data_IF_817875843731
#
_entry.id   IF_817875843731
#
_cell.length_a   1.000
_cell.length_b   1.000
_cell.length_c   1.000
_cell.angle_alpha   90.00
_cell.angle_beta   90.00
_cell.angle_gamma   90.00
#
_symmetry.space_group_name_H-M   'P 1'
#
loop_
_entity.id
_entity.type
_entity.pdbx_description
1 polymer ?
#
# COMPACT_ATOMS: atom_id res chain seq x y z
N UNK A 1 39.12 26.23 -9.33
CA UNK A 1 37.36 25.70 -8.44
C UNK A 1 37.63 26.22 -7.33
N UNK A 2 37.53 26.99 -6.52
CA UNK A 2 37.48 27.39 -5.20
C UNK A 2 36.62 26.33 -4.29
N UNK A 3 37.06 25.58 -3.34
CA UNK A 3 36.49 25.32 -1.76
C UNK A 3 35.10 25.67 -1.91
N UNK A 4 33.91 25.60 -1.68
CA UNK A 4 33.13 26.56 -0.57
C UNK A 4 33.13 25.93 0.29
N UNK A 5 33.75 27.25 1.51
CA UNK A 5 33.53 27.22 2.51
C UNK A 5 32.41 27.15 3.52
N UNK A 6 32.69 25.54 3.99
CA UNK A 6 31.11 24.99 4.97
C UNK A 6 31.34 26.39 6.43
N UNK A 7 30.05 27.14 6.21
CA UNK A 7 30.07 27.91 7.47
C UNK A 7 29.46 26.95 8.79
N UNK A 8 30.38 27.14 9.41
CA UNK A 8 29.87 26.47 11.04
C UNK A 8 28.83 27.47 11.52
N UNK A 9 27.41 26.64 12.02
CA UNK A 9 26.13 27.73 12.90
C UNK A 9 27.48 28.12 14.26
N UNK A 10 28.19 27.54 14.59
CA UNK A 10 29.21 28.16 15.92
C UNK A 10 30.10 29.22 15.77
N UNK A 11 30.81 29.16 14.41
CA UNK A 11 31.13 30.22 13.87
C UNK A 11 30.21 32.03 13.58
N UNK A 12 29.33 31.40 13.24
CA UNK A 12 28.24 32.95 12.87
C UNK A 12 27.86 33.14 14.49
N UNK A 13 28.06 32.81 15.53
CA UNK A 13 27.28 32.95 16.96
C UNK A 13 28.36 33.72 17.43
N UNK A 14 29.64 33.84 17.29
CA UNK A 14 30.85 34.21 17.74
C UNK A 14 31.46 35.79 17.47
N UNK A 15 30.53 36.16 16.99
CA UNK A 15 30.89 37.37 16.27
C UNK A 15 30.44 39.19 17.22
N UNK A 16 29.35 38.69 17.79
CA UNK A 16 28.10 39.80 18.43
C UNK A 16 28.03 39.70 19.83
N UNK A 17 28.80 40.41 20.42
CA UNK A 17 28.03 40.46 22.14
C UNK A 17 26.98 40.92 22.51
N UNK A 18 26.16 40.17 22.69
CA UNK A 18 24.51 40.45 23.45
C UNK A 18 23.19 40.25 22.76
N UNK A 19 23.10 39.86 21.65
CA UNK A 19 21.90 39.62 20.93
C UNK A 19 21.71 38.75 20.14
N UNK A 20 20.70 37.43 20.70
CA UNK A 20 20.35 36.71 20.12
C UNK A 20 19.17 36.77 19.62
N UNK A 21 20.00 36.90 18.04
CA UNK A 21 19.27 37.13 16.56
C UNK A 21 19.42 35.56 16.01
N UNK A 22 18.04 35.13 15.86
CA UNK A 22 17.81 33.92 15.44
C UNK A 22 17.72 33.90 14.20
N UNK A 23 18.73 34.08 13.45
CA UNK A 23 18.98 33.90 11.77
C UNK A 23 18.26 33.14 11.24
N UNK A 24 17.74 33.27 10.03
CA UNK A 24 16.89 32.38 9.35
C UNK A 24 17.67 30.83 9.19
N UNK A 25 17.44 30.03 8.68
CA UNK A 25 18.17 28.59 8.16
C UNK A 25 18.50 29.13 6.78
N UNK A 26 19.89 29.53 6.69
CA UNK A 26 20.63 29.61 5.37
C UNK A 26 21.01 28.23 4.46
N UNK A 27 20.00 27.99 3.64
CA UNK A 27 20.55 26.37 3.08
C UNK A 27 22.22 26.29 3.07
N UNK A 28 22.45 27.00 2.23
CA UNK A 28 24.47 26.95 2.87
C UNK A 28 24.51 25.97 4.59
N UNK A 29 23.64 26.30 5.16
CA UNK A 29 23.84 25.69 7.16
C UNK A 29 22.88 24.44 7.24
N UNK A 30 22.32 23.71 5.63
CA UNK A 30 21.87 22.63 5.34
C UNK A 30 22.93 21.73 5.81
N UNK A 31 23.29 20.97 6.70
CA UNK A 31 24.19 19.23 6.53
C UNK A 31 23.98 18.63 5.35
N UNK A 32 24.61 18.36 4.58
CA UNK A 32 24.44 17.34 3.23
C UNK A 32 23.76 16.24 3.93
N UNK A 33 22.15 16.25 4.61
CA UNK A 33 21.43 14.88 4.44
C UNK A 33 21.39 14.54 3.15
N UNK A 34 22.39 13.61 2.10
CA UNK A 34 21.92 13.03 1.18
C UNK A 34 20.46 13.00 1.36
N UNK A 35 19.50 13.46 0.30
CA UNK A 35 18.19 13.02 0.02
C UNK A 35 18.10 11.87 -0.09
N UNK A 36 17.69 10.83 1.57
CA UNK A 36 17.38 9.75 1.46
C UNK A 36 16.54 9.54 0.55
N UNK A 37 16.53 8.57 -0.47
CA UNK A 37 15.33 7.95 -1.73
C UNK A 37 14.35 7.15 -0.69
N UNK A 38 13.43 7.55 -0.59
CA UNK A 38 12.11 7.01 0.23
C UNK A 38 12.20 5.70 -0.30
N UNK A 39 12.23 4.36 0.27
CA UNK A 39 11.96 3.41 0.24
C UNK A 39 10.33 3.39 -0.10
N UNK A 40 10.31 2.50 -1.00
CA UNK A 40 8.65 2.16 -1.34
C UNK A 40 8.65 0.48 -1.31
N UNK A 41 7.57 -0.04 -0.84
CA UNK A 41 6.95 -1.36 -1.12
C UNK A 41 5.55 -0.97 -1.85
N UNK A 42 5.76 -2.12 -2.86
CA UNK A 42 4.35 -2.93 -3.82
C UNK A 42 4.48 -4.70 -3.36
N UNK A 43 3.39 -4.63 -3.15
CA UNK A 43 3.27 -6.19 -3.23
C UNK A 43 2.26 -6.31 -4.10
N UNK A 44 2.51 -7.07 -5.38
CA UNK A 44 1.64 -7.78 -6.56
C UNK A 44 1.43 -9.33 -6.27
N UNK A 45 -0.07 -9.42 -6.70
CA UNK A 45 -0.20 -10.58 -6.13
C UNK A 45 -1.40 -11.60 -7.13
N UNK A 46 -0.78 -12.20 -7.72
CA UNK A 46 -1.18 -12.96 -9.07
C UNK A 46 -1.97 -14.31 -8.20
N UNK A 47 -3.41 -14.69 -8.50
CA UNK A 47 -4.25 -15.78 -8.23
C UNK A 47 -3.46 -16.75 -8.94
N UNK A 48 -3.92 -18.44 -8.93
CA UNK A 48 -3.89 -19.45 -9.57
C UNK A 48 -2.09 -19.93 -9.84
N UNK A 49 -1.66 -18.95 -8.32
CA UNK A 49 0.22 -19.71 -8.58
C UNK A 49 0.79 -18.87 -9.98
N UNK A 50 1.81 -19.73 -10.16
CA UNK A 50 3.09 -20.10 -11.65
C UNK A 50 3.17 -21.03 -12.22
N UNK A 51 3.49 -20.91 -13.37
CA UNK A 51 3.86 -22.03 -14.37
C UNK A 51 4.96 -22.46 -13.49
N UNK A 52 4.95 -24.05 -13.66
CA UNK A 52 5.72 -24.73 -13.00
C UNK A 52 5.60 -25.79 -13.53
N UNK A 53 6.08 -26.29 -15.18
CA UNK A 53 5.73 -27.45 -15.23
C UNK A 53 7.34 -28.61 -14.53
N UNK A 54 6.84 -29.29 -14.69
CA UNK A 54 7.94 -30.78 -14.46
C UNK A 54 9.20 -30.67 -15.49
N UNK A 55 10.00 -30.86 -15.45
CA UNK A 55 11.28 -30.92 -16.16
C UNK A 55 10.75 -32.05 -17.19
N UNK A 56 11.20 -31.90 -18.48
CA UNK A 56 10.58 -32.48 -19.86
C UNK A 56 9.54 -32.79 -19.90
N UNK A 57 8.69 -31.79 -20.16
CA UNK A 57 7.12 -31.50 -20.42
C UNK A 57 7.35 -30.30 -20.90
N UNK A 58 6.75 -30.62 -22.24
CA UNK A 58 6.32 -29.62 -23.26
C UNK A 58 5.97 -28.25 -23.33
N UNK A 59 5.69 -27.55 -21.93
CA UNK A 59 5.36 -26.30 -21.41
C UNK A 59 6.82 -26.10 -20.77
N UNK A 60 7.36 -26.97 -20.97
CA UNK A 60 9.17 -26.29 -19.82
C UNK A 60 9.56 -24.95 -20.07
N UNK A 61 9.42 -24.90 -21.53
CA UNK A 61 10.00 -23.56 -21.99
C UNK A 61 9.56 -21.72 -20.97
N UNK A 62 7.79 -22.48 -20.32
CA UNK A 62 7.10 -21.57 -19.54
C UNK A 62 6.94 -21.59 -18.41
N UNK A 63 8.46 -22.51 -17.94
CA UNK A 63 8.24 -21.99 -16.35
C UNK A 63 8.91 -20.71 -16.18
N UNK A 64 7.89 -20.47 -14.86
CA UNK A 64 8.12 -19.39 -13.94
C UNK A 64 9.71 -18.73 -13.56
N UNK A 65 10.42 -19.86 -12.68
CA UNK A 65 11.59 -19.84 -12.42
C UNK A 65 12.69 -20.11 -13.62
N UNK A 66 13.37 -19.34 -14.07
CA UNK A 66 14.90 -19.44 -14.65
C UNK A 66 15.90 -20.84 -14.28
N UNK A 67 16.26 -20.88 -15.52
CA UNK A 67 16.65 -22.50 -16.03
C UNK A 67 18.21 -22.58 -14.50
N UNK A 68 19.10 -21.57 -14.46
CA UNK A 68 20.13 -21.49 -13.83
C UNK A 68 19.59 -20.62 -12.73
N UNK A 69 21.15 -21.23 -11.36
CA UNK A 69 20.79 -20.52 -10.52
C UNK A 69 21.95 -19.27 -10.99
N UNK A 70 21.87 -17.84 -9.57
CA UNK A 70 22.90 -17.14 -9.87
C UNK A 70 22.81 -16.20 -10.80
N UNK A 71 23.43 -15.26 -11.32
CA UNK A 71 23.83 -13.93 -12.19
C UNK A 71 23.25 -14.55 -13.34
N UNK A 72 23.77 -15.63 -13.73
CA UNK A 72 24.09 -15.72 -15.64
C UNK A 72 22.63 -16.43 -15.51
N UNK A 73 21.41 -16.74 -14.96
CA UNK A 73 20.65 -17.06 -15.55
C UNK A 73 19.55 -16.90 -16.68
N UNK A 74 19.03 -17.64 -17.18
CA UNK A 74 18.29 -17.94 -18.66
C UNK A 74 16.61 -17.49 -17.89
N UNK A 75 16.24 -16.62 -18.51
CA UNK A 75 14.70 -16.26 -19.01
C UNK A 75 13.81 -17.86 -19.40
N UNK A 76 12.97 -17.92 -19.26
CA UNK A 76 12.41 -19.21 -19.67
C UNK A 76 11.10 -17.84 -20.40
N UNK A 77 9.87 -18.15 -21.54
CA UNK A 77 9.00 -17.50 -22.29
C UNK A 77 8.45 -16.78 -21.35
N UNK A 78 7.75 -17.27 -20.07
CA UNK A 78 6.59 -16.32 -18.98
C UNK A 78 7.29 -15.49 -18.65
N UNK A 79 8.77 -15.16 -18.29
CA UNK A 79 9.57 -14.40 -17.77
C UNK A 79 10.15 -13.14 -18.66
N UNK A 80 10.56 -13.78 -19.88
CA UNK A 80 11.21 -12.75 -21.50
C UNK A 80 11.03 -11.66 -21.30
N UNK A 81 9.65 -10.90 -21.03
CA UNK A 81 9.48 -9.69 -21.23
C UNK A 81 10.20 -8.66 -20.23
N UNK A 82 10.64 -9.18 -19.00
CA UNK A 82 11.41 -8.81 -17.86
C UNK A 82 12.69 -8.91 -18.22
N UNK A 83 13.37 -9.15 -18.88
CA UNK A 83 14.76 -9.57 -19.62
C UNK A 83 15.83 -8.39 -19.63
N UNK A 84 15.04 -6.99 -19.72
CA UNK A 84 15.64 -5.85 -20.13
C UNK A 84 16.13 -4.91 -18.15
N UNK A 85 15.34 -5.83 -17.40
CA UNK A 85 15.58 -5.47 -15.71
C UNK A 85 16.08 -6.65 -14.92
N UNK A 86 17.08 -7.34 -15.77
CA UNK A 86 18.08 -8.47 -15.15
C UNK A 86 18.72 -7.79 -14.08
N UNK A 87 19.21 -7.05 -13.95
CA UNK A 87 20.12 -6.45 -13.25
C UNK A 87 19.00 -5.92 -11.41
N UNK A 88 17.93 -5.96 -11.50
CA UNK A 88 17.14 -5.26 -10.65
C UNK A 88 16.17 -6.26 -10.09
N UNK A 89 16.21 -7.56 -10.50
CA UNK A 89 15.00 -9.02 -10.76
C UNK A 89 15.94 -9.92 -9.61
N UNK A 90 15.31 -10.25 -8.82
CA UNK A 90 15.67 -11.98 -8.19
C UNK A 90 14.80 -12.70 -8.24
N UNK A 91 15.12 -13.94 -8.79
CA UNK A 91 14.09 -14.83 -8.44
C UNK A 91 14.16 -15.99 -7.29
N UNK A 92 13.15 -15.93 -6.45
CA UNK A 92 13.11 -16.81 -5.09
C UNK A 92 12.66 -17.68 -5.17
N UNK A 93 13.07 -18.62 -5.11
CA UNK A 93 12.74 -20.31 -5.05
C UNK A 93 12.65 -20.90 -4.03
N UNK A 94 11.59 -21.76 -3.91
CA UNK A 94 11.33 -22.99 -2.32
C UNK A 94 10.84 -22.32 -1.18
N UNK A 95 10.57 -20.95 -1.03
CA UNK A 95 9.87 -20.49 0.07
C UNK A 95 8.57 -20.85 -0.16
N UNK A 96 7.64 -20.97 1.08
CA UNK A 96 6.53 -21.30 1.14
C UNK A 96 5.73 -20.48 2.59
N UNK A 97 4.56 -20.58 2.54
CA UNK A 97 3.72 -20.19 3.83
C UNK A 97 3.83 -21.50 4.66
N UNK A 98 3.85 -21.84 6.10
CA UNK A 98 3.82 -22.60 6.60
C UNK A 98 2.69 -23.38 6.76
N UNK A 99 1.43 -22.68 6.84
CA UNK A 99 0.37 -23.01 7.08
C UNK A 99 -0.22 -23.34 5.67
N UNK A 100 0.16 -22.87 4.38
CA UNK A 100 0.00 -22.90 3.36
C UNK A 100 -0.79 -24.16 2.83
N UNK A 101 0.20 -24.92 3.32
CA UNK A 101 0.10 -26.72 2.67
C UNK A 101 -1.25 -27.35 3.63
N UNK A 102 -1.78 -26.73 4.63
CA UNK A 102 -2.95 -27.43 5.00
C UNK A 102 -4.15 -26.34 4.90
N UNK A 103 -4.34 -25.39 4.65
CA UNK A 103 -5.33 -24.81 3.44
C UNK A 103 -6.22 -25.16 2.36
N UNK A 104 -7.34 -24.58 2.49
CA UNK A 104 -7.95 -24.45 0.65
C UNK A 104 -7.19 -23.76 0.40
N UNK A 105 -6.40 -23.83 -1.20
CA UNK A 105 -6.15 -23.30 -1.69
C UNK A 105 -6.75 -21.57 -2.23
N UNK A 106 -7.63 -21.34 -1.81
CA UNK A 106 -8.58 -20.15 -2.05
C UNK A 106 -8.47 -19.38 -0.68
N UNK A 107 -7.71 -20.08 0.34
CA UNK A 107 -7.60 -19.41 1.45
C UNK A 107 -6.22 -18.50 1.90
N UNK A 108 -5.70 -19.01 0.23
CA UNK A 108 -3.80 -18.63 0.65
C UNK A 108 -3.88 -17.56 -0.11
N UNK A 109 -4.72 -16.59 -0.98
CA UNK A 109 -4.49 -15.02 -1.00
C UNK A 109 -4.73 -14.21 0.97
N UNK A 110 -5.71 -14.57 1.39
CA UNK A 110 -6.19 -14.20 2.78
C UNK A 110 -4.46 -14.05 3.75
N UNK A 111 -3.92 -15.34 3.60
CA UNK A 111 -2.51 -15.24 4.37
C UNK A 111 -1.16 -14.79 3.72
N UNK A 112 -1.18 -14.29 2.59
CA UNK A 112 -0.26 -14.34 1.65
C UNK A 112 0.82 -13.03 2.31
N UNK A 113 0.47 -11.69 3.03
CA UNK A 113 0.68 -10.97 3.22
C UNK A 113 0.95 -10.96 4.79
N UNK A 114 -0.27 -11.82 5.62
CA UNK A 114 -0.54 -11.67 6.99
C UNK A 114 0.66 -13.06 7.84
N UNK A 115 0.81 -14.18 6.73
CA UNK A 115 1.30 -15.45 7.53
C UNK A 115 0.30 -16.05 8.56
N UNK A 116 -0.58 -15.46 8.78
CA UNK A 116 -1.53 -15.94 9.56
C UNK A 116 -2.52 -17.96 9.39
N UNK A 117 -2.27 -18.78 10.62
CA UNK A 117 -2.80 -19.90 10.10
C UNK A 117 -4.19 -20.05 10.31
N UNK A 118 -4.66 -19.39 9.22
CA UNK A 118 -6.59 -19.18 9.25
C UNK A 118 -6.92 -20.98 9.14
N UNK A 119 -6.21 -21.86 8.42
CA UNK A 119 -6.68 -22.91 8.67
C UNK A 119 -6.61 -23.62 9.84
N UNK A 120 -6.32 -23.26 10.73
CA UNK A 120 -6.44 -23.88 12.31
C UNK A 120 -7.71 -23.60 13.05
N UNK A 121 -8.49 -24.41 13.34
CA UNK A 121 -9.83 -24.55 13.26
C UNK A 121 -10.35 -24.11 15.56
N UNK A 122 -8.85 -24.27 15.96
CA UNK A 122 -8.99 -23.45 17.24
C UNK A 122 -8.54 -21.95 17.47
N UNK A 123 -8.53 -21.30 16.03
CA UNK A 123 -8.15 -20.12 16.18
C UNK A 123 -9.61 -19.41 15.58
N UNK A 124 -10.31 -18.57 16.35
CA UNK A 124 -11.40 -17.94 15.88
C UNK A 124 -10.77 -16.74 14.92
N UNK A 125 -11.56 -16.94 13.32
CA UNK A 125 -11.27 -15.93 11.82
C UNK A 125 -10.50 -14.92 12.17
N UNK A 126 -9.97 -14.48 12.55
CA UNK A 126 -8.93 -13.49 13.09
C UNK A 126 -7.54 -13.62 11.95
N UNK A 127 -8.27 -12.82 10.89
CA UNK A 127 -6.30 -12.72 10.07
C UNK A 127 -5.45 -12.05 11.21
N UNK A 128 -4.23 -12.09 10.44
CA UNK A 128 -3.15 -10.98 11.06
C UNK A 128 -2.59 -9.39 10.65
N UNK A 129 -1.58 -8.61 11.05
CA UNK A 129 -1.50 -7.93 9.81
C UNK A 129 -0.53 -7.91 8.72
N UNK A 130 -1.34 -7.54 7.70
CA UNK A 130 -0.59 -7.52 6.46
C UNK A 130 0.91 -7.28 6.11
N UNK A 131 2.17 -7.31 5.86
CA UNK A 131 3.06 -7.00 5.30
C UNK A 131 2.86 -5.26 5.09
N UNK A 132 2.17 -5.06 4.20
CA UNK A 132 1.68 -3.92 3.48
C UNK A 132 1.47 -2.77 4.58
N UNK A 133 0.39 -3.36 5.22
CA UNK A 133 0.52 -2.21 6.58
C UNK A 133 1.57 -2.12 7.58
N UNK A 134 2.28 -3.00 7.70
CA UNK A 134 3.24 -2.84 8.75
C UNK A 134 4.38 -1.82 8.52
N UNK A 135 4.57 -1.99 6.71
CA UNK A 135 5.13 -0.76 5.99
C UNK A 135 4.86 0.82 5.96
N UNK A 136 3.59 0.30 6.30
CA UNK A 136 2.39 1.70 6.02
C UNK A 136 2.62 2.18 7.55
N UNK A 137 2.04 1.65 8.89
CA UNK A 137 2.58 1.67 9.70
C UNK A 137 4.01 2.75 10.23
N UNK A 138 5.37 2.26 9.73
CA UNK A 138 6.45 2.93 9.55
C UNK A 138 6.65 3.77 8.74
N UNK A 139 6.06 4.23 7.81
CA UNK A 139 5.85 5.21 6.77
C UNK A 139 4.82 6.51 6.47
N UNK A 140 3.91 6.59 7.43
CA UNK A 140 2.69 6.77 7.97
C UNK A 140 2.68 8.65 7.58
N UNK A 141 4.05 8.58 8.54
CA UNK A 141 4.69 9.68 8.87
C UNK A 141 4.85 10.86 7.54
N UNK A 142 5.49 10.52 6.82
CA UNK A 142 6.03 11.05 5.53
C UNK A 142 4.80 10.95 4.19
N UNK A 143 4.16 10.11 4.52
CA UNK A 143 3.78 10.58 3.38
C UNK A 143 1.87 10.86 3.50
N UNK A 144 1.14 11.17 2.27
CA UNK A 144 0.14 11.88 2.52
C UNK A 144 -1.29 10.30 2.92
N UNK A 145 -0.86 9.88 2.05
CA UNK A 145 -2.04 8.15 2.04
C UNK A 145 -0.79 6.99 3.08
N UNK A 146 -0.97 6.44 4.08
CA UNK A 146 -0.57 5.45 4.63
C UNK A 146 -0.27 4.07 3.59
N UNK A 147 -1.31 3.91 3.19
CA UNK A 147 -1.60 2.74 2.33
C UNK A 147 -1.91 2.97 0.91
N UNK A 148 -2.05 2.02 -0.11
CA UNK A 148 -3.09 2.14 -1.09
C UNK A 148 -2.96 0.87 -1.10
N UNK A 149 -4.57 -0.03 -0.86
CA UNK A 149 -4.67 -1.14 -1.34
C UNK A 149 -5.54 -1.64 -3.04
N UNK A 150 -5.37 -1.94 -3.59
CA UNK A 150 -6.16 -2.21 -4.99
C UNK A 150 -6.14 -3.36 -5.31
N UNK A 151 -7.73 -3.80 -6.04
CA UNK A 151 -7.37 -5.47 -6.71
C UNK A 151 -8.39 -4.54 -8.02
N UNK A 152 -8.61 -5.90 -8.68
CA UNK A 152 -9.72 -5.73 -9.93
C UNK A 152 -10.33 -6.02 -9.53
N UNK A 153 -10.84 -6.50 -8.48
CA UNK A 153 -12.72 -7.04 -7.62
C UNK A 153 -12.29 -6.09 -6.70
N UNK A 154 -13.65 -4.69 -6.57
CA UNK A 154 -13.65 -3.98 -5.52
C UNK A 154 -13.59 -4.63 -4.04
N UNK A 155 -13.33 -4.30 -3.10
CA UNK A 155 -14.04 -4.38 -1.32
C UNK A 155 -13.43 -4.79 -0.87
N UNK A 156 -13.92 -6.18 0.44
CA UNK A 156 -13.21 -6.97 0.63
C UNK A 156 -13.22 -8.37 0.56
N UNK A 157 -14.28 -8.82 -0.35
CA UNK A 157 -14.56 -9.73 -0.55
C UNK A 157 -15.37 -10.74 0.70
N UNK A 158 -14.58 -12.03 1.45
CA UNK A 158 -14.98 -12.80 1.92
C UNK A 158 -14.16 -14.31 2.40
N UNK A 159 -14.02 -14.57 3.50
CA UNK A 159 -12.30 -15.61 3.46
C UNK A 159 -12.73 -16.39 2.64
N UNK A 160 -11.39 -17.00 1.80
CA UNK A 160 -11.35 -17.83 0.78
C UNK A 160 -11.73 -17.40 -0.65
N UNK A 161 -12.57 -16.37 -0.31
CA UNK A 161 -12.69 -15.39 -1.83
C UNK A 161 -12.58 -14.18 -1.32
N UNK A 162 -11.12 -13.66 -1.31
CA UNK A 162 -11.24 -12.26 -0.49
C UNK A 162 -10.99 -10.99 -2.17
N UNK A 163 -11.53 -10.11 -1.73
CA UNK A 163 -10.90 -9.26 -3.26
C UNK A 163 -9.73 -8.14 -2.59
N UNK A 164 -8.64 -8.55 -1.70
CA UNK A 164 -8.49 -8.03 -0.77
C UNK A 164 -6.95 -8.76 0.05
N UNK A 165 -5.54 -8.56 -0.52
CA UNK A 165 -4.70 -9.12 0.36
C UNK A 165 -4.00 -8.71 1.68
N UNK A 166 -5.02 -7.27 1.84
CA UNK A 166 -4.25 -5.94 2.66
C UNK A 166 -5.46 -6.24 3.91
N UNK A 167 -4.50 -6.62 5.67
CA UNK A 167 -5.41 -6.53 6.70
C UNK A 167 -4.85 -5.44 7.59
N UNK A 168 -5.87 -5.20 8.36
CA UNK A 168 -5.04 -3.97 9.53
C UNK A 168 -4.61 -4.79 10.44
N UNK A 169 -3.93 -3.33 11.72
CA UNK A 169 -2.76 -4.64 13.04
C UNK A 169 -4.13 -5.13 13.86
N UNK A 170 -5.69 -5.19 13.28
CA UNK A 170 -6.43 -6.03 14.03
C UNK A 170 -7.13 -6.76 13.28
N UNK A 171 -6.15 -7.00 12.03
CA UNK A 171 -6.46 -8.46 11.22
C UNK A 171 -8.01 -8.01 10.79
N UNK A 172 -8.32 -7.03 10.34
CA UNK A 172 -9.56 -7.05 9.84
C UNK A 172 -9.29 -6.33 7.89
N UNK A 173 -10.06 -7.24 6.99
CA UNK A 173 -9.35 -6.76 5.89
C UNK A 173 -9.90 -5.16 5.29
N UNK A 174 -8.92 -4.89 4.74
CA UNK A 174 -8.94 -3.32 4.49
C UNK A 174 -9.62 -3.29 2.83
N UNK A 175 -10.61 -2.44 2.39
CA UNK A 175 -11.16 -2.89 0.85
C UNK A 175 -10.27 -1.84 0.14
N UNK A 176 -10.58 -2.99 -1.32
CA UNK A 176 -9.50 -2.45 -2.39
C UNK A 176 -10.57 -1.67 -3.22
N UNK A 177 -9.45 -0.92 -3.90
CA UNK A 177 -10.59 0.13 -4.81
C UNK A 177 -9.71 -0.59 -6.11
N UNK A 178 -10.62 -0.64 -7.31
CA UNK A 178 -10.33 -0.84 -9.01
C UNK A 178 -10.90 -0.03 -9.55
N UNK A 179 -11.62 1.10 -9.35
CA UNK A 179 -12.19 2.16 -10.26
C UNK A 179 -10.72 3.06 -10.57
N UNK A 180 -9.70 3.47 -11.43
CA UNK A 180 -8.75 4.10 -12.05
C UNK A 180 -9.33 5.72 -11.54
N UNK A 181 -10.10 6.06 -12.44
CA UNK A 181 -11.26 7.71 -11.93
C UNK A 181 -11.18 7.85 -10.33
N UNK A 182 -11.82 7.17 -9.77
CA UNK A 182 -12.14 6.98 -8.31
C UNK A 182 -10.85 7.20 -7.49
N UNK A 183 -9.61 6.61 -7.66
CA UNK A 183 -8.76 6.71 -7.46
C UNK A 183 -7.29 7.96 -8.23
N UNK A 184 -7.79 7.84 -9.13
CA UNK A 184 -6.90 9.33 -9.82
C UNK A 184 -7.27 10.34 -9.03
N UNK A 185 -8.52 10.82 -8.56
CA UNK A 185 -9.42 12.00 -7.78
C UNK A 185 -9.20 11.69 -6.57
N UNK A 186 -9.09 10.55 -5.81
CA UNK A 186 -8.86 10.38 -4.12
C UNK A 186 -7.55 10.89 -4.29
N UNK A 187 -6.20 10.51 -5.19
CA UNK A 187 -4.90 10.70 -4.43
C UNK A 187 -4.70 12.29 -5.53
N UNK A 188 -4.96 12.31 -6.47
CA UNK A 188 -4.28 13.46 -7.08
C UNK A 188 -5.34 14.86 -7.33
N UNK A 189 -6.69 14.77 -7.69
CA UNK A 189 -7.33 15.58 -7.59
C UNK A 189 -7.16 16.71 -6.40
N UNK A 190 -7.41 16.47 -5.42
CA UNK A 190 -7.45 16.75 -4.32
C UNK A 190 -8.87 17.54 -4.16
N UNK A 191 -9.69 18.26 -2.80
CA UNK A 191 -10.11 19.00 -2.57
C UNK A 191 -10.27 20.64 -3.22
N UNK A 192 -10.72 20.51 -4.04
CA UNK A 192 -10.76 22.04 -4.89
C UNK A 192 -11.16 23.16 -3.48
N UNK A 193 -11.90 22.88 -2.61
CA UNK A 193 -12.17 24.08 -1.83
C UNK A 193 -11.17 24.61 -0.98
N UNK A 194 -11.26 26.20 -0.88
CA UNK A 194 -10.14 26.78 0.49
C UNK A 194 -9.67 25.98 1.58
N UNK A 195 -8.19 26.58 1.56
CA UNK A 195 -8.18 25.78 2.88
C UNK A 195 -8.87 25.85 4.47
N UNK A 196 -9.45 27.30 4.44
CA UNK A 196 -10.28 27.63 5.30
C UNK A 196 -11.78 25.76 5.44
N UNK A 197 -12.06 25.51 4.12
CA UNK A 197 -13.66 25.04 4.05
C UNK A 197 -12.50 23.69 4.52
N UNK A 198 -11.54 23.07 3.77
CA UNK A 198 -10.87 21.64 4.16
C UNK A 198 -10.65 21.60 5.56
N UNK A 199 -9.99 22.43 6.39
CA UNK A 199 -9.71 22.56 7.87
C UNK A 199 -11.30 22.33 8.45
N UNK A 200 -12.24 23.12 8.30
CA UNK A 200 -13.41 23.19 8.80
C UNK A 200 -14.04 21.55 8.95
N UNK A 201 -14.09 20.68 7.13
CA UNK A 201 -14.12 19.41 6.50
C UNK A 201 -14.02 18.58 7.86
N UNK A 202 -12.66 18.94 7.87
CA UNK A 202 -11.96 17.45 8.59
C UNK A 202 -12.37 17.77 10.20
N UNK A 203 -12.45 19.13 10.68
CA UNK A 203 -12.60 19.45 12.24
C UNK A 203 -14.04 18.75 12.27
N UNK A 204 -15.27 18.79 11.56
CA UNK A 204 -15.99 18.37 11.66
C UNK A 204 -15.90 16.90 11.63
N UNK A 205 -15.15 16.10 11.07
CA UNK A 205 -15.53 14.79 11.00
C UNK A 205 -14.95 14.16 12.14
N UNK A 206 -13.51 14.75 12.58
CA UNK A 206 -12.83 13.85 14.02
C UNK A 206 -13.82 14.51 14.90
N UNK A 207 -14.40 15.61 15.48
CA UNK A 207 -15.46 15.80 16.34
C UNK A 207 -16.89 14.09 15.84
N UNK A 208 -17.25 14.50 14.65
CA UNK A 208 -18.13 13.48 14.61
C UNK A 208 -17.38 11.92 15.34
N UNK A 209 -16.33 11.52 14.95
CA UNK A 209 -15.32 10.23 15.41
C UNK A 209 -15.37 10.20 16.66
N UNK A 210 -15.03 11.43 17.46
CA UNK A 210 -14.90 11.56 19.24
C UNK A 210 -16.17 11.21 20.01
N UNK A 211 -17.42 12.20 19.14
CA UNK A 211 -18.32 11.56 19.83
C UNK A 211 -19.00 10.45 19.61
N UNK A 212 -18.80 9.81 18.69
CA UNK A 212 -18.90 7.78 18.56
C UNK A 212 -17.96 7.22 19.58
N UNK A 213 -17.05 7.85 19.48
CA UNK A 213 -15.67 6.70 20.25
C UNK A 213 -16.41 7.26 21.65
N UNK A 214 -16.79 8.13 21.99
CA UNK A 214 -17.01 8.85 23.37
C UNK A 214 -18.48 7.97 24.04
N UNK A 215 -19.73 7.63 22.94
CA UNK A 215 -20.84 7.01 22.80
C UNK A 215 -20.80 5.44 23.06
N UNK A 216 -19.52 5.07 22.47
CA UNK A 216 -19.36 3.59 22.33
C UNK A 216 -18.65 3.14 23.57
N UNK A 217 -17.66 4.17 24.12
CA UNK A 217 -16.75 3.87 25.46
C UNK A 217 -18.13 3.81 26.54
N UNK A 218 -18.78 4.45 26.75
CA UNK A 218 -20.10 3.97 27.56
C UNK A 218 -20.73 3.49 27.77
N UNK A 219 -21.29 2.97 26.08
CA UNK A 219 -22.36 1.87 25.92
C UNK A 219 -21.32 0.49 26.48
N UNK A 220 -19.90 0.53 26.42
CA UNK A 220 -18.91 -0.70 26.67
C UNK A 220 -19.04 -1.38 27.73
N UNK A 221 -19.16 -0.22 28.80
CA UNK A 221 -19.46 -0.08 30.04
C UNK A 221 -20.66 -1.16 30.82
N UNK A 222 -21.37 -1.17 29.89
CA UNK A 222 -22.95 -2.01 30.34
C UNK A 222 -22.88 -2.95 29.82
N UNK A 223 -21.83 -3.63 28.81
CA UNK A 223 -22.06 -4.73 27.79
C UNK A 223 -21.91 -6.22 28.87
N UNK A 224 -22.45 -7.52 28.09
CA UNK A 224 -21.33 -8.54 28.83
C UNK A 224 -20.20 -8.40 28.03
N UNK A 225 -19.54 -9.76 28.18
CA UNK A 225 -17.70 -9.54 28.27
C UNK A 225 -18.12 -10.07 26.88
N UNK A 226 -18.85 -11.24 26.52
CA UNK A 226 -18.78 -11.65 24.98
C UNK A 226 -19.09 -10.47 23.77
N UNK A 227 -20.25 -9.43 24.60
CA UNK A 227 -20.35 -8.24 23.43
C UNK A 227 -19.46 -6.90 23.66
N UNK A 228 -18.32 -7.13 24.59
CA UNK A 228 -17.44 -5.89 25.43
C UNK A 228 -16.09 -6.84 24.11
N UNK A 229 -16.01 -7.83 24.16
CA UNK A 229 -14.92 -7.90 22.68
C UNK A 229 -15.24 -7.81 21.82
N UNK A 230 -16.30 -7.41 21.19
CA UNK A 230 -16.90 -7.35 19.61
C UNK A 230 -16.82 -5.38 19.86
N UNK A 231 -17.07 -4.83 20.72
CA UNK A 231 -17.15 -3.87 21.20
C UNK A 231 -15.55 -2.73 20.95
N UNK A 232 -14.60 -3.79 21.56
CA UNK A 232 -13.20 -3.41 21.88
C UNK A 232 -12.71 -3.15 20.27
N UNK A 233 -13.38 -4.45 19.92
CA UNK A 233 -12.67 -4.20 18.27
C UNK A 233 -13.61 -3.00 17.31
N UNK A 234 -14.50 -2.83 17.55
CA UNK A 234 -15.17 -1.52 16.84
C UNK A 234 -14.47 -0.51 17.49
N UNK A 235 -14.20 -0.16 18.85
CA UNK A 235 -13.21 0.69 19.29
C UNK A 235 -11.90 0.98 18.47
N UNK A 236 -11.26 -0.15 18.78
CA UNK A 236 -10.12 0.30 18.18
C UNK A 236 -9.96 0.34 16.85
N UNK A 237 -10.75 -0.08 15.61
CA UNK A 237 -11.24 0.73 14.19
C UNK A 237 -11.98 2.11 14.27
N UNK A 238 -12.37 2.16 15.15
CA UNK A 238 -12.59 3.95 15.10
C UNK A 238 -11.33 4.82 15.49
N UNK A 239 -10.66 4.51 16.60
CA UNK A 239 -9.66 4.62 17.12
C UNK A 239 -8.28 4.93 15.94
N UNK A 240 -8.50 3.71 14.87
CA UNK A 240 -7.24 4.07 13.46
C UNK A 240 -7.87 5.11 12.43
N UNK A 241 -9.71 5.72 12.72
CA UNK A 241 -9.72 6.30 11.55
C UNK A 241 -9.89 7.64 12.17
N UNK A 242 -9.54 7.86 13.53
CA UNK A 242 -9.18 9.18 14.00
C UNK A 242 -7.99 9.40 13.78
N UNK A 243 -7.28 8.77 14.45
CA UNK A 243 -6.03 8.31 14.00
C UNK A 243 -5.26 9.36 12.72
N UNK A 244 -6.13 8.59 11.41
CA UNK A 244 -5.85 8.89 9.93
C UNK A 244 -6.11 10.21 9.71
N UNK A 245 -7.36 10.42 10.95
CA UNK A 245 -8.09 11.94 10.07
C UNK A 245 -7.33 12.78 10.71
N UNK A 246 -6.51 12.98 12.18
CA UNK A 246 -5.68 13.72 12.39
C UNK A 246 -4.56 13.91 11.76
N UNK A 247 -3.45 12.65 11.50
CA UNK A 247 -3.06 12.92 10.49
C UNK A 247 -3.22 13.40 9.33
N UNK A 248 -4.19 13.49 8.69
CA UNK A 248 -4.22 14.30 6.97
C UNK A 248 -4.20 15.88 7.19
N UNK A 249 -4.56 16.08 8.55
CA UNK A 249 -4.27 17.57 9.02
C UNK A 249 -3.22 18.68 8.61
N UNK A 250 -2.05 17.70 8.77
CA UNK A 250 -0.80 17.84 8.49
C UNK A 250 -0.66 17.59 6.94
N UNK A 251 -1.26 17.40 6.18
CA UNK A 251 -1.20 17.33 4.86
C UNK A 251 -2.13 18.41 3.72
N UNK A 252 -2.80 18.98 4.43
CA UNK A 252 -4.06 20.16 3.87
C UNK A 252 -3.03 21.34 3.00
N UNK A 253 -2.05 21.72 4.03
CA UNK A 253 -1.30 23.00 3.37
C UNK A 253 -0.30 22.13 2.46
N UNK A 254 0.08 20.87 2.43
CA UNK A 254 1.44 20.63 1.75
C UNK A 254 0.56 20.75 0.48
N UNK A 255 1.26 20.94 -0.85
CA UNK A 255 0.63 21.27 -2.52
C UNK A 255 1.23 19.79 -2.45
N UNK A 256 0.70 18.84 -3.84
CA UNK A 256 0.77 17.95 -4.39
C UNK A 256 1.79 18.55 -5.79
N UNK A 257 2.88 17.31 -5.52
CA UNK A 257 3.53 17.41 -6.84
C UNK A 257 2.89 17.41 -7.82
N UNK A 258 3.16 18.27 -8.67
CA UNK A 258 2.55 18.79 -10.03
C UNK A 258 3.31 17.39 -11.12
N UNK A 259 2.33 16.91 -11.45
CA UNK A 259 2.64 15.55 -12.44
C UNK A 259 2.13 15.60 -14.13
N UNK A 260 2.69 15.14 -15.13
CA UNK A 260 1.52 14.86 -15.61
C UNK A 260 1.11 13.81 -15.86
N UNK A 261 -0.22 13.78 -16.07
CA UNK A 261 -1.40 12.88 -16.19
C UNK A 261 -2.77 12.86 -18.08
N UNK A 262 -1.87 13.05 -18.54
CA UNK A 262 -2.44 13.52 -20.64
C UNK A 262 -2.24 11.92 -20.55
N UNK A 263 -1.73 10.92 -20.11
CA UNK A 263 -1.68 9.29 -20.61
C UNK A 263 -2.28 8.61 -20.03
N UNK A 264 -3.05 9.37 -19.05
CA UNK A 264 -4.49 8.09 -18.59
C UNK A 264 -5.27 7.76 -18.85
N UNK A 265 -5.79 6.97 -19.22
CA UNK A 265 -7.20 6.68 -19.98
C UNK A 265 -8.03 6.14 -18.23
N UNK A 266 -8.89 7.21 -17.64
CA UNK A 266 -9.70 7.02 -16.66
C UNK A 266 -10.81 6.44 -16.75
N UNK A 267 -11.21 6.60 -17.69
CA UNK A 267 -12.55 5.58 -18.25
C UNK A 267 -12.42 4.09 -18.19
N UNK A 268 -11.24 3.31 -18.60
CA UNK A 268 -10.93 2.11 -18.87
C UNK A 268 -11.57 1.16 -17.58
N UNK A 269 -12.20 0.14 -18.19
CA UNK A 269 -12.43 -0.64 -17.25
C UNK A 269 -11.94 -1.88 -17.63
N UNK A 270 -11.66 -2.93 -16.49
CA UNK A 270 -11.07 -4.28 -16.61
C UNK A 270 -11.40 -5.63 -17.46
N UNK A 271 -13.01 -5.04 -17.24
CA UNK A 271 -14.05 -5.83 -18.36
C UNK A 271 -13.68 -5.72 -20.00
N UNK A 272 -13.66 -4.39 -20.05
CA UNK A 272 -13.68 -3.84 -21.58
C UNK A 272 -12.61 -3.89 -21.71
N UNK A 273 -11.04 -3.45 -21.40
CA UNK A 273 -10.12 -3.52 -21.93
C UNK A 273 -8.60 -3.78 -20.62
N UNK A 274 -8.48 -4.95 -20.59
CA UNK A 274 -7.82 -5.41 -19.60
C UNK A 274 -6.41 -5.35 -19.52
N UNK A 275 -5.57 -4.96 -20.75
CA UNK A 275 -4.42 -4.46 -20.45
C UNK A 275 -4.37 -2.94 -20.13
N UNK A 276 -4.77 -2.56 -21.07
CA UNK A 276 -4.91 -0.76 -20.85
C UNK A 276 -5.15 -0.31 -19.35
N UNK A 277 -6.25 -1.31 -18.61
CA UNK A 277 -6.33 -1.10 -17.45
C UNK A 277 -5.24 -1.56 -16.55
N UNK A 278 -4.60 -2.35 -16.68
CA UNK A 278 -3.60 -2.76 -16.51
C UNK A 278 -2.80 -1.76 -16.18
N UNK A 279 -1.97 -1.08 -17.15
CA UNK A 279 -1.18 -0.30 -17.29
C UNK A 279 -1.48 1.79 -16.62
N UNK A 280 -3.09 1.63 -16.96
CA UNK A 280 -3.30 2.83 -15.82
C UNK A 280 -3.24 2.33 -14.60
N UNK A 281 -3.57 1.35 -14.17
CA UNK A 281 -3.76 0.97 -12.07
C UNK A 281 -1.77 1.24 -12.00
N UNK A 282 -0.69 0.42 -12.78
CA UNK A 282 0.40 0.28 -12.80
C UNK A 282 1.25 2.04 -12.62
N UNK A 283 0.72 3.03 -13.59
CA UNK A 283 0.28 4.38 -14.28
C UNK A 283 0.25 5.00 -12.51
N UNK A 284 -0.82 4.64 -12.24
CA UNK A 284 -1.49 5.30 -10.90
C UNK A 284 -0.53 5.16 -9.94
N UNK A 285 -0.31 3.53 -9.51
CA UNK A 285 0.97 3.31 -8.29
C UNK A 285 2.62 4.61 -8.70
N UNK A 286 2.60 4.23 -10.01
CA UNK A 286 4.19 5.33 -10.13
C UNK A 286 4.12 6.62 -9.74
N UNK A 287 2.95 6.97 -10.53
CA UNK A 287 2.64 8.68 -9.54
C UNK A 287 2.49 8.83 -8.14
N UNK A 288 1.82 7.58 -7.86
CA UNK A 288 1.72 7.90 -6.01
C UNK A 288 2.92 8.00 -5.34
N UNK A 289 3.46 7.13 -5.96
CA UNK A 289 5.19 6.64 -5.84
C UNK A 289 6.39 7.92 -6.00
N UNK A 290 5.87 8.49 -7.46
CA UNK A 290 7.01 9.46 -7.54
C UNK A 290 6.55 10.99 -6.98
N UNK A 291 5.10 11.19 -6.31
CA UNK A 291 4.85 11.92 -5.39
C UNK A 291 4.68 12.29 -3.93
N UNK A 292 5.34 10.87 -3.79
CA UNK A 292 5.45 10.45 -2.50
C UNK A 292 4.34 10.36 -1.37
N UNK A 293 3.16 10.49 -2.26
CA UNK A 293 1.41 10.23 -1.77
C UNK A 293 1.75 9.25 -0.67
N UNK A 294 2.24 8.02 -1.30
CA UNK A 294 1.82 6.57 -0.51
C UNK A 294 3.46 5.64 -0.47
N UNK A 295 3.65 5.25 0.28
CA UNK A 295 4.99 4.51 0.42
C UNK A 295 4.76 3.22 0.53
N UNK A 296 3.40 2.10 0.16
CA UNK A 296 3.13 1.50 0.50
C UNK A 296 1.66 0.88 -0.47
N UNK A 297 1.68 -0.18 -0.98
CA UNK A 297 1.02 -0.79 -2.15
C UNK A 297 0.90 -2.09 -1.42
N UNK A 298 -0.75 -2.27 -2.11
CA UNK A 298 -1.01 -3.78 -2.11
C UNK A 298 -1.91 -3.98 -3.27
N UNK A 299 -1.90 -4.50 -4.45
CA UNK A 299 -2.35 -4.70 -5.80
C UNK A 299 -2.69 -6.48 -5.67
N UNK A 300 -4.07 -6.78 -5.78
CA UNK A 300 -4.42 -8.40 -6.27
C UNK A 300 -4.70 -8.06 -7.42
N UNK A 301 -3.89 -8.85 -8.47
CA UNK A 301 -3.95 -8.90 -9.63
C UNK A 301 -5.78 -9.50 -10.03
N UNK A 302 -5.51 -10.66 -9.74
CA UNK A 302 -7.05 -11.52 -9.87
C UNK A 302 -7.16 -12.15 -8.78
N UNK A 303 -8.46 -12.72 -8.59
CA UNK A 303 -8.99 -13.68 -7.65
C UNK A 303 -8.83 -15.17 -7.19
N UNK A 304 -8.29 -15.97 -6.35
CA UNK A 304 -8.25 -17.11 -6.59
C UNK A 304 -9.57 -18.03 -6.70
N UNK A 305 -10.78 -17.39 -6.64
CA UNK A 305 -12.18 -18.34 -6.82
C UNK A 305 -12.13 -18.23 -8.37
N UNK A 306 -11.39 -17.81 -8.71
CA UNK A 306 -11.89 -17.60 -10.21
C UNK A 306 -13.40 -17.62 -10.59
N UNK A 307 -14.40 -16.50 -9.65
CA UNK A 307 -15.21 -15.67 -9.81
C UNK A 307 -15.45 -14.91 -10.01
N UNK A 308 -15.78 -13.93 -11.07
CA UNK A 308 -16.65 -12.67 -11.53
C UNK A 308 -15.36 -12.02 -12.97
N UNK A 309 -14.72 -10.95 -12.80
CA UNK A 309 -13.53 -10.91 -14.14
C UNK A 309 -12.79 -11.10 -14.01
N UNK A 310 -11.93 -11.67 -12.75
CA UNK A 310 -10.86 -12.51 -13.32
C UNK A 310 -10.74 -13.95 -13.53
N UNK A 311 -12.39 -14.54 -13.67
CA UNK A 311 -11.96 -15.86 -15.16
C UNK A 311 -12.17 -15.18 -15.94
N UNK A 312 -12.70 -14.31 -17.08
CA UNK A 312 -12.22 -13.85 -17.90
C UNK A 312 -11.32 -12.88 -18.69
N UNK A 313 -11.12 -12.51 -17.52
CA UNK A 313 -9.37 -11.83 -18.18
C UNK A 313 -8.66 -12.29 -18.60
N UNK A 314 -7.80 -13.31 -18.24
CA UNK A 314 -7.11 -13.89 -18.63
C UNK A 314 -7.00 -14.48 -20.20
N UNK A 315 -8.35 -14.53 -20.45
CA UNK A 315 -8.66 -14.79 -22.09
C UNK A 315 -8.56 -13.63 -22.99
N UNK A 316 -8.56 -12.38 -22.27
CA UNK A 316 -8.60 -10.72 -23.17
C UNK A 316 -7.59 -10.15 -23.35
N UNK A 317 -6.15 -10.94 -22.44
CA UNK A 317 -5.02 -10.13 -22.59
C UNK A 317 -4.33 -10.87 -23.90
#
# INVERSE_FOLDING_TARGET
>A
MAPSAKLDRRAVLKGIAGASLVLPVLEAMGKDVAEQIPRRFCALYTANGMSLPKADHKMDEWSWFPTAAGREFTFGKSTEPLKKFRQQLSFMGGLYHPSGPKADPHVCSDMWLTGAPLHDPKRKTYNSVGLDQVVALHTKQHCRQPSLVLSIDAGVGFLSRTGTISYSVTGKPIPAENNPRQIFNRLFRGDRSSLEVKRDKLQKRIKLVDAVLENARSLNKKLSRSDREKMDQYLTSLSEVESRLIAAEKWIDIPLKKQDYTHLDLDVTSEGEPREYYRNMFDLIALAFDADITRSVAFMLNREDGMGISDTFPLKL
#
